data_IF_128250745972
#
_entry.id   IF_128250745972
#
_cell.length_a   1.000
_cell.length_b   1.000
_cell.length_c   1.000
_cell.angle_alpha   90.00
_cell.angle_beta   90.00
_cell.angle_gamma   90.00
#
_symmetry.space_group_name_H-M   'P 1'
#
loop_
_entity.id
_entity.type
_entity.pdbx_description
1 polymer ?
#
# COMPACT_ATOMS: atom_id res chain seq x y z
N UNK A 1 14.21 21.88 10.98
CA UNK A 1 14.15 22.41 10.30
C UNK A 1 12.96 22.47 10.18
N UNK A 2 11.80 23.99 9.98
CA UNK A 2 10.62 23.91 9.81
C UNK A 2 10.15 23.17 8.64
N UNK A 3 9.91 22.16 8.20
CA UNK A 3 8.90 21.26 7.28
C UNK A 3 7.75 22.57 6.92
N UNK A 4 7.70 23.27 5.71
CA UNK A 4 6.79 23.75 4.99
C UNK A 4 5.85 23.11 4.59
N UNK A 5 4.72 23.04 5.25
CA UNK A 5 3.60 22.20 4.75
C UNK A 5 3.04 22.81 3.33
N UNK A 6 3.31 22.00 2.53
CA UNK A 6 2.95 22.23 1.43
C UNK A 6 1.61 21.38 0.87
N UNK A 7 0.67 22.59 -0.04
CA UNK A 7 -0.54 22.40 -0.07
C UNK A 7 -0.69 22.91 -1.45
N UNK A 8 -1.63 22.29 -2.30
CA UNK A 8 -2.24 22.55 -3.44
C UNK A 8 -3.50 23.09 -3.25
N UNK A 9 -3.99 24.62 -4.01
CA UNK A 9 -5.21 24.59 -4.24
C UNK A 9 -5.79 24.21 -5.23
N UNK A 10 -7.02 24.06 -5.05
CA UNK A 10 -8.10 22.93 -6.14
C UNK A 10 -8.89 23.69 -6.31
N UNK A 11 -10.25 23.93 -5.89
CA UNK A 11 -11.12 24.88 -6.11
C UNK A 11 -11.59 25.87 -5.10
N UNK A 12 -12.59 26.92 -5.79
CA UNK A 12 -12.83 27.99 -5.03
C UNK A 12 -13.95 28.19 -4.93
N UNK A 13 -14.62 28.15 -3.67
CA UNK A 13 -16.89 28.12 -3.77
C UNK A 13 -17.24 29.20 -3.10
N UNK A 14 -18.29 29.48 -3.39
CA UNK A 14 -18.88 30.79 -2.84
C UNK A 14 -20.09 30.65 -1.32
N UNK A 15 -20.07 29.30 -1.44
CA UNK A 15 -21.30 28.78 -1.03
C UNK A 15 -20.33 27.24 0.10
N UNK A 16 -20.55 27.17 1.45
CA UNK A 16 -19.82 26.19 2.37
C UNK A 16 -20.46 24.72 1.67
N UNK A 17 -21.69 24.69 1.74
CA UNK A 17 -22.35 22.95 1.07
C UNK A 17 -21.18 22.58 -0.23
N UNK A 18 -21.44 23.32 -0.98
CA UNK A 18 -20.81 23.10 -2.52
C UNK A 18 -19.00 23.03 -1.90
N UNK A 19 -18.74 23.57 -1.15
CA UNK A 19 -16.88 23.04 -0.51
C UNK A 19 -16.59 21.65 0.21
N UNK A 20 -17.89 21.35 0.97
CA UNK A 20 -18.00 20.28 1.73
C UNK A 20 -18.76 19.23 1.08
N UNK A 21 -19.36 18.98 -0.12
CA UNK A 21 -20.06 18.11 -0.56
C UNK A 21 -18.39 17.82 -1.89
N UNK A 22 -17.86 18.43 -2.43
CA UNK A 22 -16.14 18.15 -3.05
C UNK A 22 -15.78 17.85 -1.94
N UNK A 23 -14.90 17.84 -0.79
CA UNK A 23 -14.00 17.55 0.05
C UNK A 23 -14.75 16.22 0.41
N UNK A 24 -15.83 16.09 0.77
CA UNK A 24 -16.24 14.63 0.90
C UNK A 24 -16.33 13.64 0.13
N UNK A 25 -16.30 13.54 -1.02
CA UNK A 25 -16.11 13.12 -2.54
C UNK A 25 -15.02 12.77 -2.67
N UNK A 26 -14.02 13.53 -2.52
CA UNK A 26 -12.31 13.69 -2.98
C UNK A 26 -12.09 12.56 -1.47
N UNK A 27 -12.63 12.93 -0.11
CA UNK A 27 -11.75 11.92 0.45
C UNK A 27 -12.62 10.65 0.92
N UNK A 28 -13.60 10.25 0.27
CA UNK A 28 -14.98 8.95 0.51
C UNK A 28 -13.93 7.38 0.27
N UNK A 29 -12.20 7.62 -0.18
CA UNK A 29 -12.05 6.49 -0.82
C UNK A 29 -10.46 6.57 0.30
N UNK A 30 -10.38 7.34 0.66
CA UNK A 30 -9.45 7.66 1.73
C UNK A 30 -8.79 7.20 2.76
N UNK A 31 -8.46 6.77 3.30
CA UNK A 31 -7.94 6.22 5.01
C UNK A 31 -7.73 7.24 5.62
N UNK A 32 -6.69 8.09 5.24
CA UNK A 32 -6.34 9.63 5.75
C UNK A 32 -7.28 10.27 4.85
N UNK A 33 -7.96 11.69 5.54
CA UNK A 33 -8.18 12.70 5.00
C UNK A 33 -7.10 13.77 4.35
N UNK A 34 -6.93 14.09 2.44
CA UNK A 34 -5.91 14.94 2.07
C UNK A 34 -6.19 15.75 1.33
N UNK A 35 -7.51 16.14 1.11
CA UNK A 35 -8.57 17.41 1.32
C UNK A 35 -9.00 18.36 2.17
N UNK A 36 -9.12 19.21 2.17
CA UNK A 36 -9.87 20.62 3.24
C UNK A 36 -10.11 21.57 3.12
N UNK A 37 -11.00 21.87 3.67
CA UNK A 37 -11.58 23.25 3.14
C UNK A 37 -11.07 24.35 4.28
N UNK A 38 -10.64 25.67 3.59
CA UNK A 38 -9.91 26.65 4.10
C UNK A 38 -11.33 27.97 4.15
N UNK A 39 -11.56 28.33 5.18
CA UNK A 39 -12.19 29.65 5.20
C UNK A 39 -11.45 31.19 4.99
N UNK A 40 -12.18 32.21 3.66
CA UNK A 40 -10.65 33.06 3.39
C UNK A 40 -11.57 34.08 3.81
N UNK A 41 -12.79 34.49 3.35
CA UNK A 41 -13.92 35.56 4.06
C UNK A 41 -14.82 34.96 4.13
N UNK A 42 -15.91 35.98 4.84
CA UNK A 42 -17.07 35.57 5.20
C UNK A 42 -18.14 34.18 4.34
N UNK A 43 -18.14 34.79 2.94
CA UNK A 43 -18.52 34.00 2.01
C UNK A 43 -17.62 33.31 0.58
N UNK A 44 -15.99 32.97 1.44
CA UNK A 44 -15.00 32.25 0.41
C UNK A 44 -14.18 30.57 1.03
N UNK A 45 -14.76 29.96 0.20
CA UNK A 45 -13.97 28.44 0.75
C UNK A 45 -13.26 28.28 -0.26
N UNK A 46 -12.25 27.98 0.00
CA UNK A 46 -11.32 27.02 -0.91
C UNK A 46 -10.87 25.35 -0.53
N UNK A 47 -10.96 24.74 -1.49
CA UNK A 47 -11.06 23.28 -0.99
C UNK A 47 -9.51 23.39 -1.17
N UNK A 48 -8.18 22.67 -0.56
CA UNK A 48 -7.14 22.57 -0.71
C UNK A 48 -6.89 20.92 -0.84
N UNK A 49 -5.60 20.57 -1.21
CA UNK A 49 -5.11 19.36 -1.08
C UNK A 49 -3.87 19.22 -0.35
N UNK A 50 -4.07 18.91 0.87
CA UNK A 50 -2.47 18.70 1.82
C UNK A 50 -1.61 17.36 0.93
N UNK A 51 -0.88 18.71 0.05
CA UNK A 51 1.00 17.68 -0.02
C UNK A 51 1.47 17.50 1.07
N UNK A 52 1.05 16.14 1.65
CA UNK A 52 2.15 15.70 2.67
C UNK A 52 3.56 15.74 1.79
N UNK A 53 4.35 16.25 3.00
CA UNK A 53 5.55 15.81 2.12
C UNK A 53 5.90 14.49 1.69
N UNK A 54 6.64 14.27 0.52
CA UNK A 54 6.77 12.83 0.32
C UNK A 54 7.61 12.55 1.52
N UNK A 55 7.27 11.46 2.68
CA UNK A 55 8.06 11.01 3.61
C UNK A 55 8.53 9.55 2.44
N UNK A 56 9.69 10.18 2.34
CA UNK A 56 10.36 8.83 1.91
C UNK A 56 9.63 7.99 2.23
N UNK A 57 8.82 7.24 1.54
CA UNK A 57 8.71 5.73 2.68
C UNK A 57 9.80 5.23 2.27
N UNK A 58 10.76 5.06 3.23
CA UNK A 58 11.10 3.88 3.91
C UNK A 58 10.23 2.68 3.15
N UNK A 59 10.45 1.84 2.64
CA UNK A 59 9.42 0.97 2.22
C UNK A 59 8.60 0.52 3.43
N UNK A 60 7.48 0.74 4.44
CA UNK A 60 7.11 0.34 5.08
C UNK A 60 6.49 -1.00 4.65
N UNK A 61 7.32 -2.10 5.06
CA UNK A 61 7.49 -3.15 4.72
C UNK A 61 6.08 -3.76 5.24
N UNK A 62 4.81 -3.56 5.14
CA UNK A 62 3.82 -3.77 5.28
C UNK A 62 3.60 -5.47 4.92
N UNK A 63 3.14 -5.92 6.13
CA UNK A 63 3.65 -7.03 6.33
C UNK A 63 2.57 -7.71 4.96
N UNK A 64 2.57 -8.59 4.22
CA UNK A 64 1.84 -8.69 2.71
C UNK A 64 0.95 -9.26 3.39
N UNK A 65 -0.66 -8.64 3.17
CA UNK A 65 -1.44 -9.16 3.94
C UNK A 65 -2.11 -10.39 2.78
N UNK A 66 -1.95 -11.67 3.37
CA UNK A 66 -2.68 -13.04 2.66
C UNK A 66 -3.61 -12.67 1.82
N UNK A 67 -3.12 -13.13 0.65
CA UNK A 67 -4.13 -14.48 -0.33
C UNK A 67 -3.42 -14.36 -1.49
N UNK A 68 -2.12 -13.97 -2.00
CA UNK A 68 -1.23 -14.81 -3.21
C UNK A 68 -1.14 -15.78 -2.88
N UNK A 69 -1.24 -16.83 -3.71
CA UNK A 69 -0.04 -17.68 -3.58
C UNK A 69 1.50 -17.56 -3.57
N UNK A 70 2.09 -16.42 -4.80
CA UNK A 70 2.81 -15.98 -4.77
C UNK A 70 3.67 -15.36 -3.13
N UNK A 71 2.73 -14.53 -2.28
CA UNK A 71 3.21 -14.02 -0.99
C UNK A 71 3.73 -15.29 -0.11
N UNK A 72 2.96 -16.39 -0.26
CA UNK A 72 3.03 -17.55 1.02
C UNK A 72 3.95 -17.96 0.63
N UNK A 73 5.03 -18.25 -0.61
CA UNK A 73 5.90 -19.07 -0.73
C UNK A 73 6.93 -18.08 -0.49
N UNK A 74 6.82 -16.60 -1.10
CA UNK A 74 7.64 -15.66 -0.70
C UNK A 74 8.19 -15.53 1.08
N UNK A 75 7.09 -15.38 1.79
CA UNK A 75 6.96 -15.41 3.28
C UNK A 75 7.85 -16.34 3.96
N UNK A 76 7.59 -17.53 2.90
CA UNK A 76 8.57 -19.31 3.76
C UNK A 76 9.50 -19.41 3.11
N UNK A 77 10.58 -18.17 2.27
CA UNK A 77 11.70 -18.78 1.83
C UNK A 77 13.12 -19.24 2.63
N UNK A 78 12.64 -18.82 3.64
CA UNK A 78 13.99 -19.11 4.78
C UNK A 78 13.81 -20.54 4.79
N UNK A 79 12.35 -21.10 5.44
CA UNK A 79 11.72 -22.24 5.75
C UNK A 79 11.80 -23.38 4.33
N UNK A 80 11.56 -22.73 3.69
CA UNK A 80 11.74 -23.72 1.65
C UNK A 80 13.06 -24.39 1.52
N UNK A 81 13.92 -23.00 2.19
CA UNK A 81 15.39 -23.30 1.63
C UNK A 81 15.96 -24.11 2.75
N UNK A 82 16.33 -24.05 3.53
CA UNK A 82 16.43 -25.16 4.75
C UNK A 82 15.89 -26.83 4.74
N UNK A 83 14.94 -26.59 4.54
CA UNK A 83 14.09 -28.13 4.31
C UNK A 83 14.59 -28.82 2.99
N UNK A 84 14.91 -27.55 1.62
CA UNK A 84 15.51 -27.84 0.57
C UNK A 84 16.59 -28.72 0.82
N UNK A 85 17.44 -28.06 1.61
CA UNK A 85 18.65 -28.50 2.04
C UNK A 85 18.87 -29.63 2.87
N UNK A 86 18.03 -30.08 3.84
CA UNK A 86 17.78 -30.92 4.79
C UNK A 86 17.16 -32.48 4.21
N UNK A 87 16.86 -32.07 2.10
CA UNK A 87 16.82 -33.21 1.81
C UNK A 87 15.09 -33.70 1.15
N UNK A 88 14.41 -32.61 2.19
CA UNK A 88 12.49 -32.57 2.53
C UNK A 88 12.17 -32.57 1.06
N UNK A 89 11.39 -33.51 0.45
CA UNK A 89 10.58 -33.27 -1.34
C UNK A 89 9.31 -31.99 -1.31
N UNK A 90 9.58 -31.46 -2.32
CA UNK A 90 8.71 -30.92 -2.78
C UNK A 90 6.72 -30.53 -2.40
N UNK A 91 6.86 -32.15 -2.35
CA UNK A 91 5.38 -32.80 -1.98
C UNK A 91 5.28 -32.50 -0.59
N UNK A 92 5.74 -32.57 0.65
CA UNK A 92 6.09 -32.25 1.68
C UNK A 92 5.72 -30.60 2.09
N UNK A 93 6.27 -29.81 1.25
CA UNK A 93 6.84 -28.60 1.23
C UNK A 93 5.25 -27.53 0.74
N UNK A 94 4.79 -28.44 -0.01
CA UNK A 94 3.56 -28.27 -0.52
C UNK A 94 2.39 -28.06 0.17
N UNK A 95 2.33 -29.11 0.78
CA UNK A 95 1.11 -29.84 1.69
C UNK A 95 1.04 -28.83 2.59
N UNK A 96 2.34 -28.69 3.44
CA UNK A 96 2.47 -27.70 5.03
C UNK A 96 2.45 -26.49 4.20
N UNK A 97 2.44 -25.76 3.23
CA UNK A 97 2.17 -24.47 2.15
C UNK A 97 0.48 -24.68 1.94
N UNK A 98 -0.15 -25.89 1.92
CA UNK A 98 -1.38 -25.50 1.38
C UNK A 98 -1.24 -25.24 -0.52
N UNK A 99 -0.42 -25.50 -0.62
CA UNK A 99 0.02 -24.88 -2.44
C UNK A 99 -0.18 -26.21 -2.71
N UNK A 100 -0.10 -26.10 -4.30
CA UNK A 100 -0.01 -27.01 -5.33
C UNK A 100 2.20 -27.34 -5.86
N UNK A 101 2.84 -28.07 -5.64
CA UNK A 101 3.92 -28.43 -5.71
C UNK A 101 4.42 -27.68 -6.84
N UNK A 102 3.47 -27.54 -8.32
CA UNK A 102 4.33 -26.21 -9.15
C UNK A 102 4.20 -24.98 -8.89
N UNK A 103 3.01 -24.72 -7.77
CA UNK A 103 3.17 -23.47 -6.91
C UNK A 103 4.63 -22.91 -6.54
N UNK A 104 4.68 -23.75 -5.49
CA UNK A 104 5.83 -23.40 -4.99
C UNK A 104 7.30 -23.84 -5.48
N UNK A 105 7.07 -24.36 -6.66
CA UNK A 105 8.34 -24.84 -7.22
C UNK A 105 8.61 -23.41 -8.26
N UNK A 106 7.89 -23.28 -8.81
CA UNK A 106 7.75 -21.48 -9.58
C UNK A 106 8.05 -20.75 -9.21
N UNK A 107 7.67 -20.18 -7.66
CA UNK A 107 7.86 -18.74 -7.51
C UNK A 107 8.76 -19.11 -6.43
N UNK A 108 9.43 -20.11 -6.02
CA UNK A 108 11.02 -20.31 -5.42
C UNK A 108 12.15 -20.45 -6.39
N UNK A 109 11.88 -21.00 -7.59
CA UNK A 109 12.30 -20.89 -8.68
C UNK A 109 12.99 -19.04 -9.38
N UNK A 110 11.62 -18.60 -9.71
CA UNK A 110 11.69 -16.90 -10.22
C UNK A 110 12.07 -16.61 -8.75
N UNK A 111 12.29 -16.60 -7.46
CA UNK A 111 13.25 -15.89 -6.69
C UNK A 111 14.70 -16.42 -6.67
N UNK A 112 14.88 -17.22 -6.87
CA UNK A 112 16.31 -17.47 -6.94
C UNK A 112 17.03 -17.11 -8.22
N UNK A 113 16.17 -16.84 -9.40
CA UNK A 113 16.96 -16.34 -10.40
C UNK A 113 16.32 -14.78 -10.88
N UNK A 114 16.03 -14.15 -9.69
CA UNK A 114 15.40 -12.70 -9.33
C UNK A 114 14.89 -11.63 -9.56
N UNK A 115 14.05 -12.44 -10.32
CA UNK A 115 12.45 -12.35 -11.58
C UNK A 115 11.53 -11.70 -10.59
N UNK A 116 11.63 -10.90 -9.15
CA UNK A 116 11.33 -10.17 -8.26
C UNK A 116 11.45 -9.05 -7.79
#
# INVERSE_FOLDING_TARGET
MKTKTKFRKIATFNNWKEAQEMCLKKNRCQQKPKYSILKLKKNKYVVIEWLLPTEKLEEENRPFEKRSKKGKVLQNLHLIGEKRKNGITWNVIAEELELSVCTCQRYYRKFREGEF
#
